data_IF_579443996526
#
_entry.id   IF_579443996526
#
_cell.length_a   1.000
_cell.length_b   1.000
_cell.length_c   1.000
_cell.angle_alpha   90.00
_cell.angle_beta   90.00
_cell.angle_gamma   90.00
#
_symmetry.space_group_name_H-M   'P 1'
#
loop_
_entity.id
_entity.type
_entity.pdbx_description
1 polymer ?
#
# COMPACT_ATOMS: atom_id res chain seq x y z
N UNK A 1 -0.81 -1.52 30.44
CA UNK A 1 -0.85 -2.33 29.41
C UNK A 1 -2.67 -1.53 28.91
N UNK A 2 -3.65 -1.27 30.08
CA UNK A 2 -4.28 -0.85 28.97
C UNK A 2 -4.49 0.62 28.22
N UNK A 3 -3.82 1.52 28.63
CA UNK A 3 -3.46 2.96 27.93
C UNK A 3 -2.84 2.65 26.52
N UNK A 4 -2.35 1.55 25.99
CA UNK A 4 -1.84 1.52 24.57
C UNK A 4 -2.78 0.90 23.66
N UNK A 5 -3.70 0.30 24.29
CA UNK A 5 -4.91 0.27 23.22
C UNK A 5 -5.91 1.05 22.75
N UNK A 6 -6.45 1.49 24.27
CA UNK A 6 -6.99 3.09 24.09
C UNK A 6 -6.54 3.86 23.07
N UNK A 7 -5.25 4.12 23.20
CA UNK A 7 -4.50 5.36 22.63
C UNK A 7 -4.42 5.01 20.80
N UNK A 8 -4.67 4.04 20.54
CA UNK A 8 -4.77 3.19 19.32
C UNK A 8 -5.59 3.08 18.85
N UNK A 9 -6.89 2.96 19.35
CA UNK A 9 -8.12 2.84 18.84
C UNK A 9 -8.83 4.37 18.85
N UNK A 10 -8.18 5.44 19.51
CA UNK A 10 -8.12 7.26 20.11
C UNK A 10 -7.83 7.20 18.43
N UNK A 11 -6.47 7.04 17.86
CA UNK A 11 -5.72 7.23 16.90
C UNK A 11 -6.25 7.18 15.24
N UNK A 12 -7.17 5.65 15.32
CA UNK A 12 -8.00 5.22 14.43
C UNK A 12 -8.77 5.90 13.70
N UNK A 13 -9.81 6.39 14.96
CA UNK A 13 -10.89 7.08 14.86
C UNK A 13 -10.91 8.13 14.68
N UNK A 14 -9.87 9.38 15.02
CA UNK A 14 -8.99 10.61 14.61
C UNK A 14 -8.75 10.74 13.05
N UNK A 15 -7.83 9.51 12.49
CA UNK A 15 -7.69 8.88 11.43
C UNK A 15 -9.01 9.24 10.39
N UNK A 16 -10.18 8.67 10.73
CA UNK A 16 -11.70 8.26 10.36
C UNK A 16 -11.93 9.42 9.96
N UNK A 17 -12.25 10.12 11.24
CA UNK A 17 -13.07 11.70 11.55
C UNK A 17 -12.70 12.81 10.47
N UNK A 18 -10.70 12.76 11.02
CA UNK A 18 -10.46 13.91 9.80
C UNK A 18 -10.36 13.53 8.32
N UNK A 19 -10.43 12.18 7.79
CA UNK A 19 -10.98 12.20 6.36
C UNK A 19 -11.97 12.36 6.27
N UNK A 20 -13.29 11.74 6.74
CA UNK A 20 -14.24 12.26 6.63
C UNK A 20 -14.75 14.09 6.73
N UNK A 21 -13.99 14.73 7.01
CA UNK A 21 -13.74 16.10 7.23
C UNK A 21 -13.34 16.39 5.47
N UNK A 22 -12.49 15.70 5.35
CA UNK A 22 -12.33 16.30 3.63
C UNK A 22 -12.81 15.62 3.17
N UNK A 23 -13.98 14.90 3.33
CA UNK A 23 -14.85 14.56 2.50
C UNK A 23 -14.57 13.08 1.58
N UNK A 24 -13.74 12.11 2.37
CA UNK A 24 -13.33 10.59 1.93
C UNK A 24 -14.93 10.30 2.75
N UNK A 25 -15.07 9.57 1.81
CA UNK A 25 -15.84 8.32 2.36
C UNK A 25 -15.82 6.87 3.17
N UNK A 26 -15.82 7.44 4.57
CA UNK A 26 -15.47 6.08 4.97
C UNK A 26 -15.60 4.76 5.02
N UNK A 27 -15.24 3.67 4.45
CA UNK A 27 -15.40 2.42 4.37
C UNK A 27 -15.05 1.47 5.43
N UNK A 28 -15.63 0.35 5.69
CA UNK A 28 -15.41 -0.79 6.45
C UNK A 28 -15.64 -2.20 5.60
N UNK A 29 -15.26 -2.88 5.39
CA UNK A 29 -15.00 -3.96 4.90
C UNK A 29 -14.57 -5.64 6.03
N UNK A 30 -15.58 -6.55 5.99
CA UNK A 30 -15.07 -7.93 6.62
C UNK A 30 -13.49 -8.35 6.68
N UNK A 31 -12.74 -8.80 8.07
CA UNK A 31 -11.53 -9.01 7.94
C UNK A 31 -11.52 -10.35 6.90
N UNK A 32 -12.64 -11.04 7.05
CA UNK A 32 -12.44 -12.33 6.36
C UNK A 32 -13.27 -11.70 4.56
N UNK A 33 -12.52 -12.31 3.92
CA UNK A 33 -12.94 -12.57 2.38
C UNK A 33 -12.90 -13.84 1.96
N UNK A 34 -14.21 -14.04 1.47
CA UNK A 34 -14.70 -14.59 0.12
C UNK A 34 -14.17 -14.87 -0.98
N UNK A 35 -13.11 -15.13 -1.67
CA UNK A 35 -12.71 -15.09 -2.65
C UNK A 35 -13.22 -16.05 -4.16
N UNK A 36 -13.23 -15.00 -4.98
CA UNK A 36 -13.91 -16.31 -6.58
C UNK A 36 -12.67 -16.72 -6.93
N UNK A 37 -11.99 -17.73 -7.19
CA UNK A 37 -11.21 -18.29 -7.96
C UNK A 37 -11.15 -18.28 -9.31
N UNK A 38 -12.01 -17.87 -9.54
CA UNK A 38 -12.41 -17.80 -10.91
C UNK A 38 -12.00 -16.28 -11.42
N UNK A 39 -11.60 -15.55 -10.80
CA UNK A 39 -11.13 -14.11 -10.54
C UNK A 39 -9.95 -13.55 -9.75
N UNK A 40 -9.20 -14.82 -9.54
CA UNK A 40 -8.34 -14.44 -9.27
C UNK A 40 -7.06 -13.94 -10.22
N UNK A 41 -5.93 -13.03 -9.64
CA UNK A 41 -5.22 -12.57 -10.93
C UNK A 41 -3.73 -13.53 -10.56
N UNK A 42 -3.04 -13.21 -11.47
CA UNK A 42 -1.81 -13.89 -11.23
C UNK A 42 -0.84 -13.64 -10.23
N UNK A 43 -1.57 -11.85 -9.71
CA UNK A 43 -0.82 -11.63 -8.45
C UNK A 43 -1.51 -11.84 -7.74
N UNK A 44 -2.48 -11.84 -7.37
CA UNK A 44 -3.50 -12.43 -6.33
C UNK A 44 -2.67 -13.73 -5.78
N UNK A 45 -2.09 -14.94 -6.59
CA UNK A 45 -1.89 -16.17 -6.61
C UNK A 45 -0.60 -16.23 -6.27
N UNK A 46 0.45 -15.27 -6.91
CA UNK A 46 1.61 -14.99 -5.82
C UNK A 46 1.66 -14.77 -4.55
N UNK A 47 0.35 -14.03 -4.11
CA UNK A 47 0.12 -13.42 -2.76
C UNK A 47 -0.41 -14.23 -1.70
N UNK A 48 -0.97 -15.54 -2.64
CA UNK A 48 -1.54 -16.52 -1.69
C UNK A 48 -0.55 -17.19 -0.83
N UNK A 49 0.66 -17.32 -1.25
CA UNK A 49 1.63 -17.78 -0.17
C UNK A 49 1.72 -16.85 0.97
N UNK A 50 1.47 -16.07 1.27
CA UNK A 50 1.95 -14.92 2.23
C UNK A 50 0.33 -14.77 3.13
N UNK A 51 -0.84 -15.15 2.16
CA UNK A 51 -2.07 -15.06 3.03
C UNK A 51 -2.32 -15.90 3.61
N UNK A 52 -3.13 -16.05 4.63
CA UNK A 52 -4.26 -17.48 5.22
C UNK A 52 -5.54 -17.44 4.49
N UNK A 53 -5.08 -18.56 4.20
CA UNK A 53 -6.53 -19.25 3.94
C UNK A 53 -7.33 -20.37 3.50
N UNK A 54 -8.34 -20.65 4.01
CA UNK A 54 -8.67 -22.02 3.79
C UNK A 54 -10.44 -22.25 3.14
N UNK A 55 -10.40 -23.47 2.84
CA UNK A 55 -11.58 -23.68 2.14
C UNK A 55 -12.71 -24.24 3.26
N UNK A 56 -14.15 -23.75 2.86
CA UNK A 56 -15.36 -24.04 3.31
C UNK A 56 -16.33 -24.15 2.62
N UNK A 57 -17.11 -25.13 2.66
CA UNK A 57 -18.52 -25.23 1.77
C UNK A 57 -18.59 -25.09 0.53
N UNK A 58 -17.00 -25.32 -0.50
CA UNK A 58 -17.12 -25.62 -1.60
C UNK A 58 -16.62 -23.58 -1.83
N UNK A 59 -16.41 -22.96 -1.15
CA UNK A 59 -16.09 -21.42 -1.06
C UNK A 59 -14.44 -21.45 -0.63
N UNK A 60 -13.92 -20.48 -0.81
CA UNK A 60 -12.31 -19.88 -0.44
C UNK A 60 -12.53 -18.58 0.30
N UNK A 61 -12.03 -18.47 1.17
CA UNK A 61 -11.95 -17.49 2.04
C UNK A 61 -10.19 -17.35 2.60
N UNK A 62 -9.95 -16.08 2.67
CA UNK A 62 -8.80 -15.22 3.16
C UNK A 62 -8.89 -14.51 4.53
N UNK A 63 -8.03 -13.77 4.83
CA UNK A 63 -7.88 -12.84 6.15
C UNK A 63 -7.20 -11.66 4.98
N UNK A 64 -7.89 -11.22 5.30
CA UNK A 64 -7.76 -9.46 4.51
C UNK A 64 -6.02 -9.45 5.04
N UNK A 65 -5.12 -9.52 4.15
CA UNK A 65 -3.89 -9.22 4.02
C UNK A 65 -3.44 -7.34 3.69
N UNK A 66 -4.49 -7.05 3.03
CA UNK A 66 -4.25 -5.51 2.65
C UNK A 66 -5.37 -4.83 2.13
N UNK A 67 -6.07 -3.82 2.69
CA UNK A 67 -7.43 -2.70 2.56
C UNK A 67 -7.04 -2.67 0.87
N UNK A 68 -6.02 -2.22 0.40
CA UNK A 68 -5.52 -1.99 -0.93
C UNK A 68 -6.07 -3.11 -1.93
N UNK A 69 -6.00 -4.09 -2.00
CA UNK A 69 -6.12 -5.10 -2.60
C UNK A 69 -7.53 -5.80 -2.36
N UNK A 70 -8.67 -5.55 -0.98
CA UNK A 70 -9.84 -5.65 -1.28
C UNK A 70 -10.52 -4.86 -1.56
N UNK A 71 -10.14 -3.57 -1.36
CA UNK A 71 -10.68 -1.91 -2.14
C UNK A 71 -10.98 -2.55 -3.71
N UNK A 72 -9.79 -2.84 -4.56
CA UNK A 72 -9.69 -3.06 -5.58
C UNK A 72 -10.53 -4.11 -6.09
N UNK A 73 -10.63 -5.47 -5.81
CA UNK A 73 -11.31 -6.36 -5.88
C UNK A 73 -12.75 -5.61 -5.65
N UNK A 74 -13.36 -5.03 -4.45
CA UNK A 74 -14.79 -4.45 -4.00
C UNK A 74 -14.96 -3.85 -5.44
N UNK A 75 -14.58 -2.68 -5.77
CA UNK A 75 -14.89 -1.91 -6.75
C UNK A 75 -14.81 -2.46 -8.26
N UNK A 76 -13.95 -3.65 -8.44
CA UNK A 76 -13.90 -4.05 -9.54
C UNK A 76 -15.31 -4.68 -9.91
N UNK A 77 -15.62 -5.39 -9.16
CA UNK A 77 -17.25 -6.01 -8.82
C UNK A 77 -18.76 -5.18 -9.08
N UNK A 78 -18.14 -3.97 -8.15
CA UNK A 78 -19.56 -3.18 -7.66
C UNK A 78 -19.20 -1.70 -8.41
N UNK A 79 -19.25 -1.25 -9.02
CA UNK A 79 -19.55 0.25 -9.58
C UNK A 79 -19.72 1.11 -8.43
N UNK A 80 -18.99 1.76 -7.47
CA UNK A 80 -19.21 2.87 -7.04
C UNK A 80 -18.79 4.15 -7.49
N UNK A 81 -19.84 4.29 -6.84
CA UNK A 81 -19.67 6.59 -7.35
C UNK A 81 -18.91 6.94 -6.01
N UNK A 82 -17.90 6.69 -5.13
CA UNK A 82 -16.77 6.93 -4.16
C UNK A 82 -15.87 7.34 -5.08
N UNK A 83 -15.41 8.29 -4.94
CA UNK A 83 -14.46 8.64 -5.40
C UNK A 83 -12.68 9.12 -4.58
N UNK A 84 -13.34 9.10 -3.56
CA UNK A 84 -12.28 9.07 -2.12
C UNK A 84 -12.35 8.42 -0.93
N UNK A 85 -12.16 7.36 -0.63
CA UNK A 85 -12.37 6.46 0.47
C UNK A 85 -11.12 6.34 1.83
N UNK A 86 -11.72 5.93 2.95
CA UNK A 86 -10.50 6.34 4.03
C UNK A 86 -11.08 5.09 4.40
N UNK A 87 -10.10 4.03 5.01
CA UNK A 87 -10.34 3.18 6.64
C UNK A 87 -9.38 2.85 7.03
N UNK A 88 -9.61 2.11 8.29
CA UNK A 88 -8.89 1.91 9.46
C UNK A 88 -9.32 0.50 9.81
N UNK A 89 -8.26 -0.65 9.97
CA UNK A 89 -8.39 -1.67 10.76
C UNK A 89 -7.61 -2.87 10.39
N UNK A 90 -7.99 -4.00 10.73
CA UNK A 90 -6.51 -4.92 11.00
C UNK A 90 -6.56 -5.65 9.52
N UNK A 91 -5.24 -6.28 9.74
CA UNK A 91 -5.12 -6.68 8.27
C UNK A 91 -4.16 -8.08 9.35
N UNK A 92 -4.08 -9.34 8.55
CA UNK A 92 -3.22 -10.18 8.62
C UNK A 92 -1.90 -10.68 7.75
N UNK A 93 -0.80 -10.17 8.02
CA UNK A 93 0.64 -10.20 7.37
C UNK A 93 1.49 -11.53 8.37
N UNK A 94 2.04 -12.23 7.96
CA UNK A 94 3.10 -13.39 8.64
C UNK A 94 3.02 -13.87 9.92
N UNK A 95 1.51 -14.23 9.86
CA UNK A 95 0.41 -14.64 10.85
C UNK A 95 0.57 -13.66 12.41
N UNK A 96 0.76 -12.55 11.99
CA UNK A 96 0.38 -11.56 13.06
C UNK A 96 -0.60 -10.36 12.46
N UNK A 97 -1.40 -9.81 13.40
CA UNK A 97 -1.97 -8.82 13.38
C UNK A 97 -1.48 -7.42 13.70
N UNK A 98 -2.26 -6.87 12.14
CA UNK A 98 -1.37 -5.53 12.39
C UNK A 98 -2.45 -4.32 11.46
N UNK A 99 -1.99 -3.00 12.14
CA UNK A 99 -3.35 -2.12 12.08
C UNK A 99 -2.51 -1.49 11.12
N UNK A 100 -3.60 -1.35 9.78
CA UNK A 100 -3.71 -0.65 8.71
C UNK A 100 -4.52 0.50 8.97
N UNK A 101 -3.94 1.99 8.70
CA UNK A 101 -5.23 3.34 8.33
C UNK A 101 -4.85 3.54 6.98
N UNK A 102 -5.52 3.99 5.66
CA UNK A 102 -4.96 4.66 4.73
C UNK A 102 -6.55 5.24 4.25
N UNK A 103 -5.85 5.45 2.93
CA UNK A 103 -6.94 6.80 2.22
C UNK A 103 -6.44 6.21 0.18
N UNK A 104 -7.61 5.95 -0.34
CA UNK A 104 -7.70 5.89 -1.74
C UNK A 104 -8.25 6.94 -2.77
N UNK A 105 -7.39 7.35 -3.43
CA UNK A 105 -8.15 8.44 -4.15
C UNK A 105 -8.24 8.18 -5.64
N UNK A 106 -9.37 8.02 -6.18
CA UNK A 106 -9.57 6.98 -7.78
C UNK A 106 -9.49 8.35 -8.50
N UNK A 107 -9.25 9.79 -8.52
CA UNK A 107 -9.54 11.00 -9.29
C UNK A 107 -7.79 10.83 -9.85
N UNK A 108 -8.17 10.31 -11.28
CA UNK A 108 -6.77 10.62 -11.85
C UNK A 108 -5.94 11.92 -12.38
N UNK A 109 -6.32 13.10 -11.26
CA UNK A 109 -5.43 14.16 -11.34
C UNK A 109 -4.38 14.73 -10.16
N UNK A 110 -3.19 14.95 -11.04
CA UNK A 110 -2.11 15.45 -10.55
C UNK A 110 -2.20 16.27 -8.88
N UNK A 111 -2.73 16.96 -9.18
CA UNK A 111 -3.32 17.81 -7.88
C UNK A 111 -4.34 17.10 -6.82
N UNK A 112 -5.30 16.18 -6.97
CA UNK A 112 -6.24 15.47 -6.58
C UNK A 112 -4.45 14.43 -5.40
N UNK A 113 -3.64 14.06 -6.51
CA UNK A 113 -2.63 13.20 -5.61
C UNK A 113 -2.02 13.60 -4.45
N UNK A 114 -1.99 15.20 -5.19
CA UNK A 114 -0.88 16.32 -4.02
C UNK A 114 -1.83 16.48 -3.08
N UNK A 115 -3.27 16.61 -3.10
CA UNK A 115 -3.83 17.00 -1.97
C UNK A 115 -4.23 15.77 -1.06
N UNK A 116 -3.65 14.63 -1.35
CA UNK A 116 -4.13 13.24 -0.32
C UNK A 116 -2.84 13.17 0.11
N UNK A 117 -1.48 13.75 -0.66
CA UNK A 117 -0.45 13.54 0.50
C UNK A 117 -0.56 14.89 1.57
N UNK A 118 -0.65 15.99 1.14
CA UNK A 118 -0.92 17.00 1.82
C UNK A 118 -1.67 16.79 3.33
N UNK A 119 -3.11 15.95 2.82
CA UNK A 119 -3.73 15.44 3.99
C UNK A 119 -3.43 14.76 4.95
N UNK A 120 -2.40 13.61 4.56
CA UNK A 120 -1.98 13.29 5.54
C UNK A 120 -0.70 13.77 6.11
N UNK A 121 -0.22 14.58 5.84
CA UNK A 121 1.25 15.50 6.18
C UNK A 121 0.28 16.13 7.45
N UNK A 122 -0.49 16.83 6.90
CA UNK A 122 -1.58 17.73 8.11
C UNK A 122 -2.08 16.82 9.31
N UNK A 123 -2.70 15.67 9.16
CA UNK A 123 -3.14 14.67 10.00
C UNK A 123 -2.23 14.59 10.73
N UNK A 124 -0.95 13.83 10.28
CA UNK A 124 0.04 13.53 11.12
C UNK A 124 0.70 14.69 12.14
N UNK A 125 1.51 15.83 11.39
CA UNK A 125 1.46 16.66 12.12
C UNK A 125 0.61 17.68 13.20
N UNK A 126 -0.58 17.78 12.79
CA UNK A 126 -1.54 18.94 13.79
C UNK A 126 -2.80 17.74 14.43
N UNK A 127 -3.11 16.69 13.78
CA UNK A 127 -3.97 15.91 14.66
C UNK A 127 -3.02 14.70 15.47
N UNK A 128 -2.11 14.40 15.18
CA UNK A 128 -1.53 13.41 16.33
C UNK A 128 -0.20 14.27 16.67
N UNK A 129 0.12 15.24 16.25
CA UNK A 129 1.29 16.18 16.90
C UNK A 129 2.68 15.16 16.90
N UNK A 130 2.98 14.60 15.70
CA UNK A 130 3.77 13.88 15.23
C UNK A 130 4.81 14.17 14.89
N UNK A 131 6.03 13.53 14.10
CA UNK A 131 6.69 14.43 13.10
C UNK A 131 7.14 13.16 11.93
N UNK A 132 7.09 13.38 11.31
CA UNK A 132 6.98 12.68 9.67
C UNK A 132 9.07 12.84 9.53
N UNK A 133 9.25 11.61 9.75
CA UNK A 133 10.45 11.54 9.93
C UNK A 133 11.26 11.27 8.19
N UNK A 134 10.84 10.40 7.63
CA UNK A 134 11.11 10.63 5.84
C UNK A 134 9.53 9.85 5.35
N UNK A 135 9.91 10.03 3.96
CA UNK A 135 8.32 9.60 3.16
C UNK A 135 9.14 8.64 1.81
N UNK A 136 8.17 7.69 2.14
CA UNK A 136 7.96 6.60 0.91
C UNK A 136 7.57 7.03 -0.51
N UNK A 137 8.25 7.32 -1.76
CA UNK A 137 7.11 7.56 -2.88
C UNK A 137 7.51 6.16 -3.46
N UNK A 138 6.29 5.58 -4.03
CA UNK A 138 6.16 4.85 -5.06
C UNK A 138 5.35 4.88 -6.35
N UNK A 139 6.02 5.15 -7.27
CA UNK A 139 5.61 5.03 -9.07
C UNK A 139 6.06 3.76 -9.75
N UNK A 140 4.73 3.18 -10.07
CA UNK A 140 5.01 2.13 -10.82
C UNK A 140 5.93 2.14 -12.25
N UNK A 141 5.52 3.00 -12.61
CA UNK A 141 6.38 3.64 -14.03
C UNK A 141 7.81 4.57 -13.70
N UNK A 142 8.08 4.37 -12.68
CA UNK A 142 9.19 5.29 -12.32
C UNK A 142 10.45 4.34 -12.91
N UNK A 143 10.62 3.14 -12.15
CA UNK A 143 11.80 2.22 -12.60
C UNK A 143 11.75 1.62 -14.00
N UNK A 144 10.39 1.72 -14.85
CA UNK A 144 10.59 1.79 -16.06
C UNK A 144 11.24 2.82 -16.97
N UNK A 145 10.74 3.84 -16.43
CA UNK A 145 10.92 5.07 -16.74
C UNK A 145 12.44 5.60 -17.37
N UNK A 146 13.24 4.51 -15.80
CA UNK A 146 14.65 5.16 -15.45
C UNK A 146 15.33 3.77 -16.44
N UNK A 147 14.96 2.88 -17.09
CA UNK A 147 15.52 1.59 -17.19
C UNK A 147 15.77 1.72 -18.59
N UNK A 148 16.41 1.60 -19.77
CA UNK A 148 16.48 1.07 -21.11
C UNK A 148 16.12 -0.53 -21.09
N UNK A 149 15.26 -0.59 -22.22
CA UNK A 149 14.36 -1.14 -22.42
C UNK A 149 14.89 -2.56 -22.64
N UNK A 150 16.10 -2.81 -22.88
CA UNK A 150 17.43 -3.88 -22.89
C UNK A 150 17.34 -4.19 -21.52
N UNK A 151 17.33 -3.37 -20.20
CA UNK A 151 17.96 -3.43 -19.11
C UNK A 151 16.05 -3.88 -17.89
N UNK A 152 15.02 -3.67 -19.02
CA UNK A 152 13.75 -3.89 -18.14
C UNK A 152 13.83 -5.65 -17.88
N UNK A 153 14.43 -6.66 -17.04
CA UNK A 153 14.74 -7.28 -17.03
C UNK A 153 14.18 -8.13 -15.52
N UNK A 154 13.54 -9.41 -15.35
CA UNK A 154 13.42 -9.69 -13.95
C UNK A 154 14.24 -9.76 -13.26
N UNK A 155 15.79 -9.99 -13.89
CA UNK A 155 17.16 -9.96 -12.36
C UNK A 155 17.04 -8.49 -12.17
N UNK A 156 17.21 -7.73 -13.15
CA UNK A 156 17.73 -6.49 -12.76
C UNK A 156 16.48 -6.02 -11.92
N UNK A 157 15.28 -6.09 -12.02
CA UNK A 157 14.35 -6.01 -10.91
C UNK A 157 14.57 -6.43 -9.38
N UNK A 158 15.05 -7.53 -9.61
CA UNK A 158 15.07 -8.29 -8.16
C UNK A 158 16.19 -7.53 -7.74
N UNK A 159 17.55 -7.42 -8.77
CA UNK A 159 18.59 -6.67 -7.77
C UNK A 159 17.83 -5.36 -7.17
N UNK A 160 17.06 -4.77 -7.88
CA UNK A 160 16.56 -3.10 -7.68
C UNK A 160 15.80 -3.55 -6.31
N UNK A 161 14.92 -4.20 -6.14
CA UNK A 161 14.33 -4.86 -4.88
C UNK A 161 15.17 -4.82 -3.78
N UNK A 162 16.11 -5.65 -4.05
CA UNK A 162 17.49 -6.28 -3.02
C UNK A 162 18.35 -5.19 -2.96
N UNK A 163 18.10 -3.72 -3.40
CA UNK A 163 18.99 -3.28 -3.43
C UNK A 163 20.72 -3.58 -3.31
N UNK A 164 20.80 -4.69 -4.28
CA UNK A 164 22.43 -5.56 -4.53
C UNK A 164 22.52 -3.99 -5.74
N UNK A 165 23.21 -3.48 -5.43
CA UNK A 165 24.08 -1.98 -5.51
C UNK A 165 25.36 -2.66 -6.51
N UNK A 166 26.36 -3.93 -5.94
CA UNK A 166 27.56 -4.12 -6.63
C UNK A 166 26.96 -4.86 -8.25
N UNK A 167 26.06 -5.58 -7.64
CA UNK A 167 25.01 -6.91 -9.50
C UNK A 167 24.72 -5.35 -10.60
N UNK A 168 24.38 -4.29 -9.71
CA UNK A 168 23.24 -3.30 -10.86
C UNK A 168 24.74 -2.17 -11.40
N UNK A 169 25.47 -1.85 -10.13
CA UNK A 169 27.11 -1.84 -11.46
C UNK A 169 27.15 -2.39 -12.55
N UNK A 170 27.55 -3.62 -12.51
CA UNK A 170 28.14 -4.31 -13.22
C UNK A 170 26.98 -4.65 -14.34
N UNK A 171 26.10 -4.48 -14.16
CA UNK A 171 24.63 -5.08 -15.26
C UNK A 171 24.42 -3.18 -15.82
N UNK A 172 24.17 -2.01 -15.31
CA UNK A 172 23.80 -0.75 -15.97
C UNK A 172 24.79 0.40 -15.59
N UNK A 173 26.01 0.33 -15.31
CA UNK A 173 26.99 0.94 -15.00
C UNK A 173 26.90 1.86 -14.10
N UNK A 174 27.97 2.30 -13.81
CA UNK A 174 28.04 3.09 -12.26
C UNK A 174 27.05 4.34 -12.05
N UNK A 175 27.47 5.04 -13.33
CA UNK A 175 26.30 6.48 -13.27
C UNK A 175 25.20 6.43 -13.72
N UNK A 176 24.41 4.91 -13.49
CA UNK A 176 23.05 4.99 -13.78
C UNK A 176 22.22 5.82 -12.88
N UNK A 177 21.17 6.48 -13.47
CA UNK A 177 20.38 7.06 -12.60
C UNK A 177 19.51 6.13 -11.34
N UNK A 178 19.08 4.87 -11.24
CA UNK A 178 18.72 4.18 -10.53
C UNK A 178 19.78 3.57 -9.08
N UNK A 179 21.06 3.85 -9.66
CA UNK A 179 22.05 3.36 -8.57
C UNK A 179 22.58 4.80 -7.77
N UNK A 180 22.43 5.92 -8.41
CA UNK A 180 22.51 7.39 -7.66
C UNK A 180 21.30 7.29 -6.92
N UNK A 181 20.01 7.22 -6.83
CA UNK A 181 18.87 7.22 -6.19
C UNK A 181 19.41 5.97 -4.74
N UNK A 182 19.18 5.15 -5.38
CA UNK A 182 19.35 3.70 -4.26
C UNK A 182 20.51 4.09 -3.38
N UNK A 183 21.79 4.67 -3.91
CA UNK A 183 23.39 5.40 -3.08
C UNK A 183 22.79 6.55 -2.15
N UNK A 184 21.91 7.53 -2.50
CA UNK A 184 21.30 8.68 -1.38
C UNK A 184 20.36 8.10 -0.57
N UNK A 185 19.78 6.94 -0.76
CA UNK A 185 18.95 6.56 -0.49
C UNK A 185 19.09 5.65 1.08
N UNK A 186 20.25 5.25 1.01
CA UNK A 186 21.65 4.31 1.86
C UNK A 186 22.04 4.69 2.77
N UNK A 187 22.31 6.48 2.98
CA UNK A 187 22.52 7.35 3.55
C UNK A 187 22.10 7.69 4.86
N UNK A 188 20.82 7.31 5.20
CA UNK A 188 20.00 7.25 6.09
C UNK A 188 20.07 6.34 7.09
#
# INVERSE_FOLDING_TARGET
MNNTIISMKEKELRFLKFFHQQKYNVVDFNLIEELDWRRLTHEDLQQMDERSFWQQNKSIYALRNDFTDQLFRYYSNYPTHFKKVAYAGDIIRDNRVIKQVGSENYEPQFDKITQNFLDFQYFIQNVLHDDIQFVILGHYQLIDALLEKNHQTREVMEMIEERNLSGLIQTLTFNHPIIQILKENLSL
#
